data_IF_227184476117
#
_entry.id   IF_227184476117
#
_cell.length_a   1.000
_cell.length_b   1.000
_cell.length_c   1.000
_cell.angle_alpha   90.00
_cell.angle_beta   90.00
_cell.angle_gamma   90.00
#
_symmetry.space_group_name_H-M   'P 1'
#
loop_
_entity.id
_entity.type
_entity.pdbx_description
1 polymer ?
#
# COMPACT_ATOMS: atom_id res chain seq x y z
N UNK A 1 11.02 -31.97 10.39
CA UNK A 1 10.54 -31.58 10.81
C UNK A 1 10.69 -30.81 10.63
N UNK A 2 9.95 -30.59 10.14
CA UNK A 2 9.77 -29.90 10.23
C UNK A 2 9.85 -28.78 9.44
N UNK A 3 9.73 -28.31 9.34
CA UNK A 3 9.57 -27.20 9.18
C UNK A 3 8.93 -26.50 8.51
N UNK A 4 9.07 -26.98 8.21
CA UNK A 4 8.66 -26.07 8.01
C UNK A 4 8.12 -25.03 7.90
N UNK A 5 8.38 -25.22 7.98
CA UNK A 5 7.61 -24.33 7.27
C UNK A 5 7.63 -23.01 8.26
N UNK A 6 7.96 -22.62 9.58
CA UNK A 6 7.36 -21.96 10.04
C UNK A 6 8.16 -20.38 9.98
N UNK A 7 8.92 -20.53 9.28
CA UNK A 7 9.81 -19.51 8.89
C UNK A 7 9.16 -18.49 7.28
N UNK A 8 8.11 -19.50 7.10
CA UNK A 8 7.29 -18.77 5.95
C UNK A 8 6.67 -17.73 6.84
N UNK A 9 5.79 -18.16 7.91
CA UNK A 9 5.37 -17.26 8.83
C UNK A 9 5.87 -15.88 9.29
N UNK A 10 6.85 -16.30 9.46
CA UNK A 10 7.79 -14.62 9.90
C UNK A 10 7.24 -13.54 8.86
N UNK A 11 7.60 -14.44 7.60
CA UNK A 11 7.65 -13.26 6.30
C UNK A 11 6.30 -12.84 6.11
N UNK A 12 5.64 -13.50 5.95
CA UNK A 12 3.78 -13.35 6.00
C UNK A 12 3.88 -12.20 7.14
N UNK A 13 3.59 -11.73 8.05
CA UNK A 13 3.82 -10.70 9.21
C UNK A 13 4.55 -9.73 8.56
N UNK A 14 5.55 -9.43 7.74
CA UNK A 14 5.86 -8.22 7.23
C UNK A 14 5.19 -7.69 5.77
N UNK A 15 4.17 -8.76 5.20
CA UNK A 15 3.58 -8.41 4.24
C UNK A 15 2.85 -6.64 4.15
N UNK A 16 2.86 -6.13 3.62
CA UNK A 16 1.99 -5.16 3.02
C UNK A 16 1.44 -5.36 2.14
N UNK A 17 -0.25 -5.51 2.75
CA UNK A 17 -1.68 -5.45 1.82
C UNK A 17 -1.67 -4.12 1.09
N UNK A 18 -2.17 -3.81 0.16
CA UNK A 18 -2.50 -2.55 -0.52
C UNK A 18 -4.14 -3.20 -1.50
N UNK A 19 -5.12 -2.57 -1.76
CA UNK A 19 -6.12 -2.99 -2.23
C UNK A 19 -6.84 -1.38 -2.54
N UNK A 20 -7.60 -1.41 -3.90
CA UNK A 20 -7.94 -0.18 -3.73
C UNK A 20 -9.29 -0.26 -4.42
N UNK A 21 -10.26 0.30 -4.17
CA UNK A 21 -12.16 0.09 -4.08
C UNK A 21 -12.51 1.19 -4.35
N UNK A 22 -13.21 1.97 -5.35
CA UNK A 22 -14.29 2.94 -5.63
C UNK A 22 -13.42 4.06 -4.62
N UNK A 23 -12.40 4.22 -4.87
CA UNK A 23 -11.97 5.75 -4.41
C UNK A 23 -11.29 5.70 -3.07
N UNK A 24 -11.01 4.41 -2.48
CA UNK A 24 -10.72 3.97 -1.12
C UNK A 24 -9.46 3.08 -1.27
N UNK A 25 -8.35 3.50 -0.96
CA UNK A 25 -7.59 2.83 -0.48
C UNK A 25 -7.48 1.78 0.60
N UNK A 26 -7.22 0.63 0.44
CA UNK A 26 -7.17 -0.21 2.01
C UNK A 26 -5.54 -0.26 2.05
N UNK A 27 -5.27 -0.47 2.89
CA UNK A 27 -3.32 -0.26 3.71
C UNK A 27 -3.02 -1.47 4.91
N UNK A 28 -2.86 -2.63 4.97
CA UNK A 28 -2.32 -3.42 5.94
C UNK A 28 -0.89 -3.49 6.14
N UNK A 29 -0.76 -3.92 7.60
CA UNK A 29 0.61 -4.18 7.74
C UNK A 29 1.78 -3.58 7.27
N UNK A 30 1.69 -1.86 6.94
CA UNK A 30 2.34 -0.69 7.00
C UNK A 30 2.61 0.30 8.29
N UNK A 31 2.29 -0.53 9.16
CA UNK A 31 2.09 0.41 10.29
C UNK A 31 3.54 1.36 10.31
N UNK A 32 3.35 2.75 10.59
CA UNK A 32 4.45 3.36 11.00
C UNK A 32 5.67 3.72 9.69
N UNK A 33 5.14 3.73 8.33
CA UNK A 33 5.51 3.51 7.17
C UNK A 33 5.00 4.80 6.10
N UNK A 34 5.34 5.03 5.58
CA UNK A 34 4.82 6.23 4.57
C UNK A 34 3.90 5.55 3.31
N UNK A 35 3.01 6.31 3.11
CA UNK A 35 2.58 5.58 1.91
C UNK A 35 2.60 6.91 0.93
N UNK A 36 3.23 6.78 -0.57
CA UNK A 36 3.49 7.91 -1.50
C UNK A 36 2.57 7.40 -2.34
N UNK A 37 1.74 8.21 -3.63
CA UNK A 37 0.62 7.89 -4.43
C UNK A 37 1.43 8.86 -5.67
N UNK A 38 1.89 8.38 -6.73
CA UNK A 38 2.96 9.09 -7.61
C UNK A 38 1.64 8.96 -8.96
N UNK A 39 1.80 9.92 -9.71
CA UNK A 39 1.40 9.66 -11.18
C UNK A 39 2.23 9.21 -11.89
N UNK A 40 1.66 8.50 -13.28
CA UNK A 40 2.73 8.14 -14.36
C UNK A 40 3.72 8.95 -14.59
N UNK A 41 3.59 10.03 -14.49
CA UNK A 41 4.07 11.35 -14.99
C UNK A 41 5.54 11.40 -14.18
N UNK A 42 5.35 11.01 -12.83
CA UNK A 42 6.32 11.25 -12.09
C UNK A 42 5.87 12.13 -10.87
N UNK A 43 5.07 12.41 -10.75
CA UNK A 43 4.46 13.69 -10.21
C UNK A 43 3.55 13.38 -8.90
N UNK A 44 4.00 13.63 -7.28
CA UNK A 44 3.73 13.31 -6.27
C UNK A 44 2.58 13.89 -6.62
N UNK A 45 1.62 12.61 -5.56
CA UNK A 45 -0.08 13.54 -5.63
C UNK A 45 -0.01 13.35 -4.49
N UNK A 46 -0.25 12.87 -3.56
CA UNK A 46 -0.41 12.21 -2.08
C UNK A 46 0.87 11.83 -1.33
N UNK A 47 1.01 11.77 0.03
CA UNK A 47 1.74 11.52 0.91
C UNK A 47 1.39 10.85 2.21
N UNK A 48 1.27 9.87 2.74
CA UNK A 48 0.44 9.83 4.06
C UNK A 48 1.11 9.10 5.44
N UNK A 49 1.25 9.31 6.19
CA UNK A 49 1.93 8.48 7.01
C UNK A 49 1.15 7.22 8.03
N UNK A 50 1.28 5.76 7.32
CA UNK A 50 0.70 4.91 7.84
C UNK A 50 0.47 4.88 9.37
N UNK A 51 -0.40 5.38 10.14
CA UNK A 51 -0.41 5.19 11.89
C UNK A 51 -1.06 3.72 12.28
N UNK A 52 -1.73 3.03 11.53
CA UNK A 52 -2.43 1.72 11.94
C UNK A 52 -2.20 0.45 11.29
N UNK A 53 -2.59 -0.57 11.88
CA UNK A 53 -1.92 -1.91 11.63
C UNK A 53 -2.99 -1.85 9.78
N UNK A 54 -4.23 -1.55 9.92
CA UNK A 54 -4.95 -0.98 8.88
C UNK A 54 -5.91 0.14 8.32
N UNK A 55 -5.33 0.27 7.44
CA UNK A 55 -6.19 2.08 7.45
C UNK A 55 -6.50 2.25 6.05
N UNK A 56 -7.61 2.69 6.39
CA UNK A 56 -8.21 3.74 4.85
C UNK A 56 -7.75 5.21 4.59
N UNK A 57 -7.75 4.90 3.42
CA UNK A 57 -7.33 6.51 2.76
C UNK A 57 -8.29 6.63 1.50
N UNK A 58 -8.88 7.68 1.60
CA UNK A 58 -9.84 8.24 0.45
C UNK A 58 -8.85 8.97 -0.84
N UNK A 59 -8.68 8.44 -1.26
CA UNK A 59 -8.53 9.12 -2.67
C UNK A 59 -8.81 9.84 -3.66
N UNK A 60 -9.02 11.46 -3.46
CA UNK A 60 -9.65 12.69 -4.11
C UNK A 60 -9.27 13.17 -4.71
N UNK A 61 -8.43 12.28 -5.79
CA UNK A 61 -7.47 12.69 -7.19
C UNK A 61 -8.25 12.46 -8.68
N UNK A 62 -7.55 12.83 -9.63
CA UNK A 62 -8.17 12.51 -11.11
C UNK A 62 -8.00 11.37 -11.35
N UNK A 63 -9.14 10.77 -12.36
CA UNK A 63 -9.10 9.25 -12.93
C UNK A 63 -7.64 9.07 -13.28
N UNK A 64 -7.32 7.98 -13.14
CA UNK A 64 -5.79 7.72 -14.07
C UNK A 64 -5.20 6.47 -13.52
N UNK A 65 -3.99 6.28 -14.14
CA UNK A 65 -3.01 5.04 -13.38
C UNK A 65 -2.44 6.07 -12.59
N UNK A 66 -1.98 5.41 -11.17
CA UNK A 66 -1.08 5.67 -10.23
C UNK A 66 -0.32 4.69 -9.52
N UNK A 67 0.81 5.14 -8.94
CA UNK A 67 1.47 4.27 -8.42
C UNK A 67 1.59 4.18 -6.51
N UNK A 68 1.38 3.37 -6.01
CA UNK A 68 0.92 3.41 -4.40
C UNK A 68 2.75 2.80 -3.92
N UNK A 69 3.11 3.66 -3.48
CA UNK A 69 4.72 2.91 -2.70
C UNK A 69 4.56 3.26 -0.95
N UNK A 70 5.10 2.28 -0.36
CA UNK A 70 4.92 1.75 0.60
C UNK A 70 6.39 1.08 1.00
N UNK A 71 7.45 2.01 1.66
CA UNK A 71 8.43 1.47 1.92
C UNK A 71 9.26 0.28 0.60
N UNK A 72 9.34 -0.81 0.64
CA UNK A 72 10.16 -1.48 -0.73
C UNK A 72 8.80 -1.85 -1.29
N UNK A 73 7.41 -1.48 -1.04
CA UNK A 73 6.50 -1.84 -1.96
C UNK A 73 5.60 -1.08 -2.66
N UNK A 74 5.54 -1.54 -3.98
CA UNK A 74 5.03 -1.25 -4.90
C UNK A 74 3.96 -1.61 -5.97
N UNK A 75 3.00 -0.76 -6.08
CA UNK A 75 1.44 -1.51 -7.20
C UNK A 75 1.36 -0.21 -7.44
N UNK A 76 0.75 -0.47 -8.48
CA UNK A 76 -0.03 0.27 -9.63
C UNK A 76 -1.21 -0.27 -9.36
N UNK A 77 -1.91 0.78 -9.42
CA UNK A 77 -3.60 1.32 -8.96
C UNK A 77 -3.94 2.14 -10.72
N UNK A 78 -5.29 1.93 -10.53
CA UNK A 78 -6.18 2.69 -12.03
C UNK A 78 -7.41 2.96 -10.93
N UNK A 79 -7.49 4.40 -10.73
CA UNK A 79 -8.78 5.27 -10.42
C UNK A 79 -9.66 5.64 -11.61
N UNK A 80 -11.04 5.51 -11.30
CA UNK A 80 -11.72 5.19 -12.32
C UNK A 80 -12.69 6.43 -12.19
#
# INVERSE_FOLDING_TARGET
MLYFPEEMSAQQEQEIGIQYSEGVLYITGAENQQLEVVALTGKKVMKVKIESPAQKIELNIPKGCYIVKIGDVVRKISVK
#
